data_IF_703942097788
#
_entry.id   IF_703942097788
#
_cell.length_a   1.000
_cell.length_b   1.000
_cell.length_c   1.000
_cell.angle_alpha   90.00
_cell.angle_beta   90.00
_cell.angle_gamma   90.00
#
_symmetry.space_group_name_H-M   'P 1'
#
loop_
_entity.id
_entity.type
_entity.pdbx_description
1 polymer ?
#
# COMPACT_ATOMS: atom_id res chain seq x y z
N UNK A 1 33.78 12.94 5.60
CA UNK A 1 34.05 13.06 4.38
C UNK A 1 32.94 12.58 3.45
N UNK A 2 31.61 12.95 3.75
CA UNK A 2 30.58 14.23 3.46
C UNK A 2 30.88 14.09 1.94
N UNK A 3 30.13 13.54 1.43
CA UNK A 3 29.23 13.76 -0.38
C UNK A 3 28.47 13.22 -0.99
N UNK A 4 27.24 13.26 0.20
CA UNK A 4 25.96 13.10 -0.34
C UNK A 4 25.43 14.30 -0.43
N UNK A 5 26.07 15.47 0.53
CA UNK A 5 24.81 17.03 0.45
C UNK A 5 25.26 18.05 -0.86
N UNK A 6 25.82 17.63 -1.83
CA UNK A 6 26.21 18.39 -2.91
C UNK A 6 25.52 18.72 -3.80
N UNK A 7 24.77 18.10 -4.11
CA UNK A 7 24.04 17.38 -5.83
C UNK A 7 22.56 17.81 -5.83
N UNK A 8 22.64 18.80 -4.73
CA UNK A 8 20.83 19.28 -4.95
C UNK A 8 20.99 20.81 -5.43
N UNK A 9 22.07 21.34 -5.28
CA UNK A 9 22.32 22.34 -5.61
C UNK A 9 23.03 23.27 -7.31
N UNK A 10 22.62 22.13 -7.98
CA UNK A 10 22.71 22.12 -9.55
C UNK A 10 22.08 21.43 -10.96
N UNK A 11 20.79 20.94 -9.95
CA UNK A 11 20.16 20.14 -10.89
C UNK A 11 18.33 21.12 -10.97
N UNK A 12 18.18 21.82 -12.50
CA UNK A 12 17.09 21.98 -12.74
C UNK A 12 15.78 21.19 -12.62
N UNK A 13 14.52 21.79 -12.25
CA UNK A 13 13.77 21.46 -11.81
C UNK A 13 12.99 20.14 -12.62
N UNK A 14 12.85 19.73 -13.66
CA UNK A 14 13.02 19.01 -13.98
C UNK A 14 13.96 17.62 -13.94
N UNK A 15 15.42 18.02 -13.68
CA UNK A 15 16.41 16.62 -13.70
C UNK A 15 15.92 16.01 -12.07
N UNK A 16 15.39 17.21 -11.27
CA UNK A 16 15.44 16.89 -9.66
C UNK A 16 13.84 16.05 -9.70
N UNK A 17 12.56 16.07 -10.91
CA UNK A 17 11.71 15.23 -11.32
C UNK A 17 12.04 13.95 -11.53
N UNK A 18 12.76 14.04 -12.45
CA UNK A 18 12.98 12.64 -13.31
C UNK A 18 14.35 11.53 -12.37
N UNK A 19 14.62 11.95 -11.42
CA UNK A 19 15.42 11.42 -10.18
C UNK A 19 14.20 10.86 -9.49
N UNK A 20 13.17 11.68 -8.62
CA UNK A 20 11.78 11.15 -8.33
C UNK A 20 11.14 10.84 -8.94
N UNK A 21 10.98 10.25 -10.02
CA UNK A 21 10.05 9.26 -10.98
C UNK A 21 10.65 8.21 -10.84
N UNK A 22 12.10 7.72 -11.17
CA UNK A 22 12.89 6.41 -10.96
C UNK A 22 12.94 5.70 -9.35
N UNK A 23 12.63 6.42 -8.45
CA UNK A 23 12.33 5.89 -7.17
C UNK A 23 10.74 5.76 -6.92
N UNK A 24 9.85 5.12 -7.34
CA UNK A 24 8.25 4.74 -7.67
C UNK A 24 8.50 3.59 -8.19
N UNK A 25 9.24 2.61 -7.75
CA UNK A 25 9.28 1.24 -7.66
C UNK A 25 7.75 1.04 -6.68
N UNK A 26 6.63 0.98 -7.13
CA UNK A 26 5.89 0.20 -6.37
C UNK A 26 5.54 -0.42 -5.12
N UNK A 27 5.78 -0.29 -4.13
CA UNK A 27 6.24 -1.33 -3.18
C UNK A 27 7.59 -0.87 -2.41
N UNK A 28 7.94 0.11 -2.71
CA UNK A 28 9.27 0.72 -2.48
C UNK A 28 9.43 1.32 -1.19
N UNK A 29 9.70 1.34 0.13
CA UNK A 29 11.32 0.58 0.04
C UNK A 29 11.47 0.38 1.03
N UNK A 30 11.73 -0.71 1.50
CA UNK A 30 12.35 -1.45 2.66
C UNK A 30 13.78 -1.06 3.17
N UNK A 31 14.72 -0.62 1.97
CA UNK A 31 16.09 -0.34 2.35
C UNK A 31 16.41 0.22 0.95
N UNK A 32 17.60 0.80 0.66
CA UNK A 32 17.74 1.90 -0.18
C UNK A 32 18.62 0.69 -1.23
N UNK A 33 18.75 -0.57 -1.14
CA UNK A 33 19.42 -1.58 -2.00
C UNK A 33 18.27 -2.30 -2.50
N UNK A 34 17.20 -2.93 -1.79
CA UNK A 34 16.40 -4.16 -2.28
C UNK A 34 14.80 -3.38 -1.74
N UNK A 35 14.40 -4.03 -2.83
CA UNK A 35 12.81 -3.82 -3.16
C UNK A 35 12.22 -4.71 -3.32
N UNK A 36 10.91 -5.16 -2.48
CA UNK A 36 10.31 -5.96 -2.23
C UNK A 36 8.40 -5.72 -2.45
N UNK A 37 7.86 -7.11 -3.06
CA UNK A 37 6.62 -6.69 -2.52
C UNK A 37 5.73 -7.67 -2.25
N UNK A 38 5.09 -7.60 -1.15
CA UNK A 38 4.10 -8.35 -0.74
C UNK A 38 3.01 -8.45 -1.37
N UNK A 39 2.48 -9.56 -1.54
CA UNK A 39 1.12 -10.14 -1.54
C UNK A 39 0.70 -11.65 -0.81
N UNK A 40 -0.57 -11.49 -0.45
CA UNK A 40 -1.36 -12.56 0.27
C UNK A 40 -1.92 -13.38 -0.72
N UNK A 41 -1.86 -14.78 -0.87
CA UNK A 41 -3.23 -15.07 -2.18
C UNK A 41 -3.95 -15.88 -1.38
N UNK A 42 -5.00 -15.10 -2.05
CA UNK A 42 -6.51 -16.08 -1.97
C UNK A 42 -6.80 -17.16 -3.13
N UNK A 43 -8.18 -17.51 -3.24
CA UNK A 43 -8.91 -19.13 -3.57
C UNK A 43 -9.25 -17.65 -5.19
N UNK A 44 -8.57 -18.60 -6.07
CA UNK A 44 -9.10 -18.69 -7.82
C UNK A 44 -8.37 -17.29 -8.16
N UNK A 45 -7.35 -17.37 -8.27
CA UNK A 45 -6.16 -16.28 -8.72
C UNK A 45 -6.73 -14.83 -8.36
N UNK A 46 -7.44 -14.60 -7.10
CA UNK A 46 -7.24 -13.34 -5.67
C UNK A 46 -5.99 -13.33 -5.46
N UNK A 47 -5.95 -12.17 -4.58
CA UNK A 47 -4.62 -11.65 -4.02
C UNK A 47 -4.97 -9.92 -3.34
N UNK A 48 -4.00 -10.18 -2.45
CA UNK A 48 -4.50 -8.43 -1.26
C UNK A 48 -2.96 -8.48 -1.41
N UNK A 49 -2.34 -7.34 -2.06
CA UNK A 49 -1.51 -6.43 -2.10
C UNK A 49 -1.50 -5.04 -1.38
N UNK A 50 -0.37 -4.29 -1.25
CA UNK A 50 -0.89 -3.00 -0.77
C UNK A 50 -1.73 -1.85 -1.23
N UNK A 51 -1.96 -1.79 -2.46
CA UNK A 51 -3.06 -1.13 -3.12
C UNK A 51 -4.55 -1.56 -2.74
N UNK A 52 -4.75 -2.74 -2.39
CA UNK A 52 -6.14 -3.63 -1.88
C UNK A 52 -6.31 -3.14 -0.02
N UNK A 53 -5.12 -3.01 0.47
CA UNK A 53 -4.96 -2.87 2.07
C UNK A 53 -5.40 -1.09 1.78
N UNK A 54 -4.72 -0.32 1.32
CA UNK A 54 -5.03 1.08 1.48
C UNK A 54 -6.47 1.26 1.03
N UNK A 55 -6.87 0.74 0.13
CA UNK A 55 -8.22 1.06 0.29
C UNK A 55 -9.31 0.69 1.03
N UNK A 56 -8.77 -0.90 2.09
CA UNK A 56 -9.31 -0.80 3.38
C UNK A 56 -9.31 0.05 4.30
N UNK A 57 -8.16 0.29 4.53
CA UNK A 57 -7.58 1.54 5.18
C UNK A 57 -8.10 2.93 4.85
N UNK A 58 -8.16 3.13 3.98
CA UNK A 58 -9.52 4.72 3.51
C UNK A 58 -10.99 4.11 3.90
N UNK A 59 -11.17 3.05 3.87
CA UNK A 59 -12.78 2.71 4.30
C UNK A 59 -12.55 3.00 5.50
N UNK A 60 -11.52 2.83 6.09
CA UNK A 60 -11.99 2.25 7.47
C UNK A 60 -11.59 3.72 8.33
N UNK A 61 -11.22 4.92 7.34
CA UNK A 61 -10.55 5.98 7.73
C UNK A 61 -11.71 7.12 7.57
N UNK A 62 -12.64 7.03 5.96
CA UNK A 62 -13.68 7.81 6.14
C UNK A 62 -14.62 7.63 6.17
N UNK A 63 -15.37 5.93 6.32
CA UNK A 63 -16.34 4.93 6.57
C UNK A 63 -16.63 5.97 5.45
N UNK A 64 -16.75 5.76 4.03
CA UNK A 64 -17.16 6.37 2.87
C UNK A 64 -16.14 5.48 1.86
N UNK A 65 -16.93 5.02 1.17
CA UNK A 65 -16.63 4.24 -0.32
C UNK A 65 -15.85 5.53 -1.59
N UNK A 66 -16.93 6.23 -1.04
CA UNK A 66 -17.22 7.45 -1.93
C UNK A 66 -15.40 8.67 -1.39
N UNK A 67 -15.37 8.82 -0.71
CA UNK A 67 -13.79 9.33 -0.03
C UNK A 67 -12.78 8.22 -0.42
N UNK A 68 -12.82 7.06 -0.02
CA UNK A 68 -11.97 6.46 -0.24
C UNK A 68 -11.66 6.07 -1.88
N UNK A 69 -12.37 6.29 -2.67
CA UNK A 69 -12.02 5.84 -4.37
C UNK A 69 -11.64 7.41 -4.35
N UNK A 70 -12.04 8.15 -3.88
CA UNK A 70 -11.16 9.60 -4.28
C UNK A 70 -10.19 9.66 -4.14
N UNK A 71 -9.55 9.48 -2.66
CA UNK A 71 -8.43 8.89 -2.00
C UNK A 71 -7.11 8.92 -2.93
N UNK A 72 -7.61 7.69 -3.55
CA UNK A 72 -7.07 6.58 -4.65
C UNK A 72 -6.99 7.22 -6.04
N UNK A 73 -7.09 8.05 -6.30
CA UNK A 73 -7.60 8.60 -7.34
C UNK A 73 -7.99 7.97 -8.85
N UNK A 74 -9.05 7.03 -7.94
CA UNK A 74 -10.05 5.92 -8.50
C UNK A 74 -11.47 6.33 -8.43
N UNK A 75 -12.11 5.71 -10.01
CA UNK A 75 -13.62 5.77 -9.80
C UNK A 75 -14.71 5.31 -8.54
N UNK A 76 -15.42 5.61 -8.25
CA UNK A 76 -16.71 4.98 -7.58
C UNK A 76 -16.86 3.21 -7.64
N UNK A 77 -17.14 3.11 -9.18
CA UNK A 77 -17.33 1.92 -9.48
C UNK A 77 -15.88 0.90 -9.76
N UNK A 78 -14.96 1.23 -10.17
CA UNK A 78 -13.23 0.77 -9.51
C UNK A 78 -13.46 0.53 -7.73
N UNK A 79 -13.55 1.03 -6.93
CA UNK A 79 -13.40 0.78 -5.88
C UNK A 79 -14.52 -0.09 -5.40
N UNK A 80 -15.58 0.10 -5.78
CA UNK A 80 -16.73 -1.33 -5.43
C UNK A 80 -16.29 -2.92 -5.94
N UNK A 81 -15.69 -2.54 -7.26
CA UNK A 81 -15.35 -4.18 -7.67
C UNK A 81 -13.94 -4.30 -6.97
N UNK A 82 -13.00 -3.89 -6.97
CA UNK A 82 -11.94 -4.21 -5.93
C UNK A 82 -12.69 -4.84 -4.34
N UNK A 83 -13.80 -4.14 -3.72
CA UNK A 83 -14.52 -4.43 -2.51
C UNK A 83 -15.12 -5.86 -2.72
N UNK A 84 -16.16 -5.72 -3.57
CA UNK A 84 -16.48 -7.17 -4.24
C UNK A 84 -15.26 -8.53 -4.07
N UNK A 85 -14.77 -8.16 -4.66
CA UNK A 85 -13.06 -8.77 -5.43
C UNK A 85 -12.94 -9.53 -3.99
N UNK A 86 -12.85 -8.23 -3.27
CA UNK A 86 -12.15 -8.83 -1.61
C UNK A 86 -12.68 -9.18 -0.95
N UNK A 87 -14.35 -9.03 -1.01
CA UNK A 87 -15.10 -10.22 -0.09
C UNK A 87 -14.94 -11.52 -0.26
N UNK A 88 -15.26 -11.79 -1.72
CA UNK A 88 -14.77 -13.08 -2.33
C UNK A 88 -13.64 -14.13 -1.97
N UNK A 89 -13.03 -13.41 -1.30
CA UNK A 89 -11.46 -13.92 -1.09
C UNK A 89 -11.88 -14.76 0.50
N UNK A 90 -12.74 -14.19 1.05
CA UNK A 90 -12.91 -14.95 2.73
C UNK A 90 -14.17 -15.44 2.78
N UNK A 91 -14.60 -16.25 3.72
CA UNK A 91 -16.27 -16.26 3.96
C UNK A 91 -16.73 -15.73 4.39
N UNK A 92 -16.11 -14.66 5.19
CA UNK A 92 -16.71 -13.78 6.13
C UNK A 92 -16.14 -12.87 5.19
N UNK A 93 -16.77 -11.22 5.07
CA UNK A 93 -17.11 -10.31 4.47
C UNK A 93 -16.00 -9.89 4.86
N UNK A 94 -14.82 -8.81 4.15
CA UNK A 94 -14.02 -7.51 5.01
C UNK A 94 -14.82 -6.35 5.22
N UNK A 95 -15.50 -5.68 4.07
CA UNK A 95 -16.10 -4.99 4.56
C UNK A 95 -17.66 -4.92 4.27
N UNK A 96 -18.26 -4.27 5.12
CA UNK A 96 -19.52 -4.29 5.10
C UNK A 96 -20.56 -2.53 4.68
N UNK A 97 -21.02 -3.07 4.15
CA UNK A 97 -22.18 -1.64 3.95
C UNK A 97 -23.04 -1.52 5.72
N UNK A 98 -22.82 -0.19 6.09
CA UNK A 98 -23.36 0.65 7.03
C UNK A 98 -24.65 0.83 6.92
N UNK A 99 -25.55 0.05 7.08
CA UNK A 99 -27.08 0.18 7.62
C UNK A 99 -27.23 1.76 8.11
N UNK A 100 -28.04 2.50 7.15
CA UNK A 100 -28.11 4.48 8.26
C UNK A 100 -28.83 4.68 6.39
N UNK A 101 -30.21 5.38 7.27
CA UNK A 101 -30.85 6.63 7.22
C UNK A 101 -30.67 7.68 6.29
N UNK A 102 -30.95 9.02 6.49
CA UNK A 102 -31.09 10.34 5.86
C UNK A 102 -30.27 10.42 5.16
N UNK A 103 -29.41 10.30 5.03
CA UNK A 103 -27.71 10.34 4.37
C UNK A 103 -27.20 9.50 3.85
N UNK A 104 -27.73 8.08 3.54
CA UNK A 104 -27.24 7.25 2.92
C UNK A 104 -26.11 6.43 3.59
N UNK A 105 -26.23 4.92 2.97
CA UNK A 105 -25.81 4.03 4.01
C UNK A 105 -24.04 4.21 3.62
N UNK A 106 -23.23 4.41 4.73
CA UNK A 106 -21.91 4.25 4.64
C UNK A 106 -20.74 2.76 4.18
N UNK A 107 -19.54 2.44 4.38
CA UNK A 107 -18.74 1.37 4.18
C UNK A 107 -17.59 1.61 5.33
N UNK A 108 -17.97 0.32 6.28
CA UNK A 108 -17.06 -0.33 6.92
C UNK A 108 -16.50 -1.09 6.86
N UNK A 109 -15.11 -1.30 7.42
CA UNK A 109 -14.70 -2.34 7.89
C UNK A 109 -15.10 -3.74 8.80
N UNK A 110 -15.14 -4.47 8.44
CA UNK A 110 -15.64 -6.04 9.59
C UNK A 110 -14.55 -6.04 10.17
N UNK A 111 -14.66 -6.36 11.52
CA UNK A 111 -13.50 -7.25 12.21
C UNK A 111 -12.49 -7.74 11.13
N UNK A 112 -12.92 -9.04 10.68
CA UNK A 112 -12.25 -9.53 9.62
C UNK A 112 -11.21 -8.80 8.68
N UNK A 113 -12.41 -7.79 8.04
CA UNK A 113 -11.27 -6.53 7.12
C UNK A 113 -9.99 -6.26 7.65
N UNK A 114 -10.44 -5.41 9.52
CA UNK A 114 -9.59 -4.89 10.29
C UNK A 114 -8.19 -5.96 10.72
N UNK A 115 -8.94 -7.07 11.32
CA UNK A 115 -7.63 -8.23 11.43
C UNK A 115 -7.14 -8.69 10.10
N UNK A 116 -7.26 -8.27 8.94
CA UNK A 116 -6.41 -8.91 7.86
C UNK A 116 -5.52 -7.69 7.61
N UNK A 117 -5.86 -6.15 7.87
CA UNK A 117 -5.53 -5.17 7.56
C UNK A 117 -4.32 -4.59 8.05
N UNK A 118 -4.56 -5.10 9.78
CA UNK A 118 -3.25 -5.64 10.99
C UNK A 118 -2.29 -6.51 10.70
N UNK A 119 -2.88 -7.62 10.23
CA UNK A 119 -1.60 -8.68 9.70
C UNK A 119 -0.83 -8.23 8.34
N UNK A 120 -1.65 -7.79 7.33
CA UNK A 120 -0.98 -6.88 6.63
C UNK A 120 0.29 -6.56 6.56
N UNK A 121 0.00 -5.30 7.27
CA UNK A 121 0.51 -4.55 8.13
C UNK A 121 1.96 -5.32 9.25
N UNK A 122 1.60 -5.83 9.84
CA UNK A 122 2.82 -6.93 10.72
C UNK A 122 3.62 -7.18 9.92
N UNK A 123 2.91 -8.15 8.62
CA UNK A 123 4.05 -9.14 7.69
C UNK A 123 5.00 -8.06 6.69
N UNK A 124 4.38 -6.74 6.51
CA UNK A 124 4.84 -6.09 5.54
C UNK A 124 6.35 -5.49 6.29
N UNK A 125 6.16 -5.07 7.72
CA UNK A 125 7.14 -4.55 8.54
C UNK A 125 8.05 -5.71 8.97
N UNK A 126 7.59 -6.25 8.75
CA UNK A 126 9.29 -8.36 9.37
C UNK A 126 9.90 -7.83 8.19
N UNK A 127 8.88 -8.06 6.73
CA UNK A 127 9.67 -8.10 5.45
C UNK A 127 10.80 -6.79 5.64
N UNK A 128 10.41 -5.39 6.02
CA UNK A 128 10.95 -4.42 5.55
C UNK A 128 12.66 -4.51 6.86
N UNK A 129 12.09 -5.31 7.91
CA UNK A 129 13.32 -5.27 9.09
C UNK A 129 14.44 -6.03 8.35
N UNK A 130 14.27 -6.80 7.64
CA UNK A 130 14.51 -8.38 7.30
C UNK A 130 15.63 -7.94 6.14
N UNK A 131 14.97 -7.12 5.41
CA UNK A 131 15.53 -5.99 3.92
C UNK A 131 16.34 -5.21 4.51
N UNK A 132 16.13 -4.52 5.21
CA UNK A 132 16.92 -3.50 6.07
C UNK A 132 18.74 -3.62 6.72
N UNK A 133 18.49 -5.29 7.20
CA UNK A 133 19.60 -6.01 7.15
C UNK A 133 20.33 -6.20 6.44
N UNK A 134 19.19 -6.96 5.35
CA UNK A 134 20.03 -7.74 4.15
C UNK A 134 20.75 -6.72 3.11
N UNK A 135 19.94 -5.41 3.20
CA UNK A 135 20.56 -4.47 2.54
C UNK A 135 22.12 -3.83 3.17
N UNK A 136 22.64 -4.20 3.97
CA UNK A 136 24.13 -4.07 4.57
C UNK A 136 25.36 -5.28 3.36
N UNK A 137 25.02 -5.90 3.25
CA UNK A 137 25.63 -6.79 2.40
C UNK A 137 25.81 -6.59 1.52
N UNK A 138 24.77 -5.38 0.30
CA UNK A 138 24.69 -5.85 -0.40
C UNK A 138 25.58 -4.12 -0.30
N UNK A 139 25.75 -3.20 0.27
CA UNK A 139 26.28 -2.01 0.30
C UNK A 139 27.88 -2.32 0.61
N UNK A 140 28.41 -3.56 1.29
CA UNK A 140 29.34 -3.74 1.81
C UNK A 140 29.71 -4.20 0.17
N UNK A 141 29.63 -5.05 -0.59
CA UNK A 141 29.89 -5.54 -1.56
C UNK A 141 30.05 -4.39 -2.81
N UNK A 142 29.22 -3.29 -2.79
CA UNK A 142 29.35 -2.36 -3.59
C UNK A 142 30.44 -1.61 -3.48
N UNK A 143 30.62 -1.77 -2.39
CA UNK A 143 32.25 -1.06 -1.54
C UNK A 143 33.28 -1.66 -1.93
N UNK A 144 33.48 -2.57 -2.77
CA UNK A 144 35.01 -3.74 -3.02
C UNK A 144 34.89 -3.33 -4.52
#
# INVERSE_FOLDING_TARGET
>A
MTLLADKTAALGASQAAELAEQDKIPGGAYSDWLHARLWIKGKNRSFIGIGRVELLENIARYGSMNQAAKEMGMSYKKAWKLVDELNEIYEQPLVAKAQGGKSGGGSVLTPKGEALVALFRQLEQGLSDHLQQASQQIEAFNQQ
#
